data_IF_006350841764
#
_entry.id   IF_006350841764
#
_cell.length_a   1.000
_cell.length_b   1.000
_cell.length_c   1.000
_cell.angle_alpha   90.00
_cell.angle_beta   90.00
_cell.angle_gamma   90.00
#
_symmetry.space_group_name_H-M   'P 1'
#
loop_
_entity.id
_entity.type
_entity.pdbx_description
1 polymer ?
#
# COMPACT_ATOMS: atom_id res chain seq x y z
N UNK A 1 0.98 -19.77 -1.34
CA UNK A 1 0.78 -19.35 -0.29
C UNK A 1 0.72 -17.83 0.15
N UNK A 2 2.13 -17.40 0.07
CA UNK A 2 2.27 -15.77 0.48
C UNK A 2 1.56 -14.98 -0.99
N UNK A 3 1.62 -15.59 -2.25
CA UNK A 3 0.23 -14.52 -3.08
C UNK A 3 -1.06 -14.91 -3.15
N UNK A 4 -1.70 -15.83 -2.20
CA UNK A 4 -2.89 -15.79 -1.94
C UNK A 4 -2.94 -14.65 -1.00
N UNK A 5 -2.19 -14.59 0.28
CA UNK A 5 -2.30 -14.23 1.14
C UNK A 5 -2.03 -12.03 0.64
N UNK A 6 -1.47 -12.14 -0.39
CA UNK A 6 -1.04 -10.65 -0.79
C UNK A 6 -2.56 -10.36 -1.25
N UNK A 7 -3.29 -11.76 -2.22
CA UNK A 7 -4.25 -11.10 -2.90
C UNK A 7 -5.48 -10.70 -2.07
N UNK A 8 -5.33 -10.96 -0.90
CA UNK A 8 -6.29 -11.07 0.83
C UNK A 8 -6.30 -9.65 1.10
N UNK A 9 -5.01 -9.41 1.05
CA UNK A 9 -4.43 -7.69 1.68
C UNK A 9 -4.78 -6.95 0.58
N UNK A 10 -4.77 -7.06 -0.39
CA UNK A 10 -5.20 -6.35 -1.47
C UNK A 10 -6.81 -5.85 -1.84
N UNK A 11 -7.40 -7.02 -1.73
CA UNK A 11 -9.01 -6.92 -1.42
C UNK A 11 -9.37 -6.26 -0.30
N UNK A 12 -8.87 -6.50 0.94
CA UNK A 12 -9.25 -5.58 2.22
C UNK A 12 -9.17 -4.11 1.86
N UNK A 13 -8.19 -3.70 1.29
CA UNK A 13 -7.66 -2.43 1.14
C UNK A 13 -8.78 -2.02 -0.37
N UNK A 14 -8.89 -2.26 -1.16
CA UNK A 14 -9.70 -1.75 -2.25
C UNK A 14 -11.44 -1.73 -0.93
N UNK A 15 -11.67 -2.80 -0.20
CA UNK A 15 -12.92 -2.87 0.04
C UNK A 15 -13.06 -2.15 1.56
N UNK A 16 -11.76 -1.09 2.19
CA UNK A 16 -11.39 -0.44 3.35
C UNK A 16 -11.55 -1.25 4.66
N UNK A 17 -11.37 -2.67 4.30
CA UNK A 17 -11.41 -3.86 5.44
C UNK A 17 -10.49 -4.12 6.34
N UNK A 18 -9.08 -3.67 5.87
CA UNK A 18 -8.12 -4.14 6.13
C UNK A 18 -7.87 -3.16 7.53
N UNK A 19 -7.13 -4.36 8.30
CA UNK A 19 -7.31 -4.31 9.88
C UNK A 19 -6.21 -2.83 10.41
N UNK A 20 -6.35 -1.93 9.74
CA UNK A 20 -5.69 -0.68 10.22
C UNK A 20 -6.20 -0.12 11.06
N UNK A 21 -6.12 0.62 12.20
CA UNK A 21 -6.37 1.05 13.41
C UNK A 21 -7.77 2.15 13.16
N UNK A 22 -8.06 3.07 11.85
CA UNK A 22 -8.84 3.66 11.48
C UNK A 22 -10.09 2.90 11.15
N UNK A 23 -10.12 1.35 10.61
CA UNK A 23 -10.96 0.35 9.87
C UNK A 23 -11.29 0.04 11.74
N UNK A 24 -10.59 -0.47 12.33
CA UNK A 24 -10.96 -1.37 13.58
C UNK A 24 -11.86 -0.15 14.47
N UNK A 25 -11.01 1.72 14.69
CA UNK A 25 -11.68 2.42 15.16
C UNK A 25 -13.60 2.78 15.07
N UNK A 26 -13.73 2.43 13.11
CA UNK A 26 -15.12 3.07 12.61
C UNK A 26 -15.91 1.70 12.91
N UNK A 27 -15.22 0.32 13.05
CA UNK A 27 -15.88 -1.20 13.42
C UNK A 27 -15.89 -0.92 15.07
N UNK A 28 -15.83 -0.18 16.00
CA UNK A 28 -16.14 -0.03 17.32
C UNK A 28 -15.09 -0.94 17.99
N UNK A 29 -13.58 -1.51 16.72
CA UNK A 29 -13.05 -2.66 17.82
C UNK A 29 -11.49 -1.95 19.18
N UNK A 30 -11.12 -0.56 18.64
CA UNK A 30 -10.11 0.09 19.13
C UNK A 30 -10.63 1.37 18.98
N UNK A 31 -10.08 2.07 19.83
CA UNK A 31 -10.73 3.92 20.27
C UNK A 31 -9.97 4.86 20.13
N UNK A 32 -8.67 4.24 19.53
CA UNK A 32 -7.96 5.06 18.89
C UNK A 32 -7.37 4.46 17.57
N UNK A 33 -7.79 5.96 16.33
CA UNK A 33 -7.24 5.57 15.04
C UNK A 33 -6.15 5.74 14.82
N UNK A 34 -4.92 6.36 15.76
CA UNK A 34 -3.95 7.01 15.20
C UNK A 34 -2.89 5.47 14.93
N UNK A 35 -2.05 5.96 14.12
CA UNK A 35 -1.02 4.91 13.91
C UNK A 35 -0.34 4.83 14.76
N UNK A 36 0.18 3.53 15.77
CA UNK A 36 0.98 3.11 16.98
C UNK A 36 2.20 2.82 16.54
N UNK A 37 2.34 2.74 15.63
CA UNK A 37 3.74 2.42 14.74
C UNK A 37 4.59 3.33 14.28
N UNK A 38 4.03 4.68 14.16
CA UNK A 38 5.21 5.61 14.07
C UNK A 38 5.09 6.93 15.22
N UNK A 39 5.80 7.94 15.50
CA UNK A 39 5.85 8.51 16.58
C UNK A 39 5.10 10.20 16.42
N UNK A 40 4.51 10.13 15.31
CA UNK A 40 3.76 11.68 14.61
C UNK A 40 2.12 11.75 14.62
N UNK A 41 1.50 10.87 15.50
CA UNK A 41 0.35 10.99 16.50
C UNK A 41 -0.96 11.16 14.58
N UNK A 42 -0.42 10.44 13.41
CA UNK A 42 -0.90 10.48 12.49
C UNK A 42 -2.25 9.44 12.56
N UNK A 43 -3.58 9.50 11.45
CA UNK A 43 -4.26 8.79 11.70
C UNK A 43 -3.79 7.76 10.76
N UNK A 44 -4.26 5.99 11.20
CA UNK A 44 -4.01 5.12 10.62
C UNK A 44 -4.96 4.70 9.40
N UNK A 45 -4.83 5.98 8.18
CA UNK A 45 -5.60 5.64 7.08
C UNK A 45 -4.58 5.00 6.15
N UNK A 46 -5.01 4.64 4.96
CA UNK A 46 -4.65 3.72 3.79
C UNK A 46 -3.80 4.56 3.55
N UNK A 47 -3.74 5.95 2.98
CA UNK A 47 -2.89 6.87 2.71
C UNK A 47 -1.61 7.29 3.85
N UNK A 48 -1.80 6.94 4.94
CA UNK A 48 -0.75 6.67 5.84
C UNK A 48 -0.26 5.99 5.79
N UNK A 49 -0.64 4.33 5.99
CA UNK A 49 0.05 3.31 6.08
C UNK A 49 0.80 3.20 4.71
N UNK A 50 0.80 3.45 3.46
CA UNK A 50 0.95 3.18 2.41
C UNK A 50 2.08 4.03 2.22
N UNK A 51 1.50 5.97 2.20
CA UNK A 51 2.47 6.55 1.23
C UNK A 51 3.23 7.67 2.49
N UNK A 52 2.85 7.31 3.87
CA UNK A 52 3.36 8.56 4.84
C UNK A 52 4.05 8.29 6.07
N UNK A 53 3.72 7.19 6.25
CA UNK A 53 4.03 6.17 7.58
C UNK A 53 5.80 6.46 7.30
N UNK A 54 6.49 7.11 8.51
CA UNK A 54 7.77 6.78 8.32
C UNK A 54 8.84 5.15 8.61
N UNK A 55 7.97 4.61 9.39
CA UNK A 55 8.19 3.09 9.98
C UNK A 55 8.16 2.31 8.19
N UNK A 56 7.46 2.66 7.27
CA UNK A 56 7.27 2.05 6.44
C UNK A 56 8.73 2.75 5.46
N UNK A 57 9.29 3.42 5.38
CA UNK A 57 9.68 3.99 4.57
C UNK A 57 10.88 3.56 3.30
N UNK A 58 11.44 2.88 4.19
CA UNK A 58 12.34 1.78 3.01
C UNK A 58 11.60 1.02 2.33
N UNK A 59 10.53 0.11 2.90
CA UNK A 59 9.70 -0.28 1.72
C UNK A 59 9.17 0.49 0.90
N UNK A 60 8.70 1.54 0.98
CA UNK A 60 8.47 2.08 0.01
C UNK A 60 8.98 2.86 -0.57
N UNK A 61 10.16 3.10 -0.39
CA UNK A 61 11.13 3.52 -1.08
C UNK A 61 11.76 2.96 -2.53
N UNK A 62 11.75 1.64 -1.62
CA UNK A 62 12.72 0.32 -2.44
C UNK A 62 11.11 0.02 -3.75
N UNK A 63 9.93 0.32 -3.04
CA UNK A 63 8.56 -0.21 -4.04
C UNK A 63 9.00 0.64 -5.26
N UNK A 64 8.57 1.82 -4.86
CA UNK A 64 8.65 2.90 -5.87
C UNK A 64 9.67 2.72 -6.49
N UNK A 65 10.85 2.86 -6.35
CA UNK A 65 12.22 3.00 -7.32
C UNK A 65 11.47 1.99 -8.43
N UNK A 66 11.22 0.70 -7.95
CA UNK A 66 11.05 -0.56 -9.11
C UNK A 66 9.70 0.09 -9.97
N UNK A 67 8.82 1.01 -9.82
CA UNK A 67 7.62 1.33 -10.02
C UNK A 67 8.51 2.69 -11.15
N UNK A 68 9.23 3.52 -10.78
CA UNK A 68 9.93 4.41 -11.63
C UNK A 68 10.57 3.63 -12.71
N UNK A 69 11.52 2.87 -12.27
CA UNK A 69 12.51 2.28 -13.40
C UNK A 69 11.83 1.71 -14.55
N UNK A 70 10.97 0.91 -14.15
CA UNK A 70 9.58 0.33 -14.60
C UNK A 70 8.82 0.95 -15.84
N UNK A 71 8.24 1.94 -15.55
CA UNK A 71 7.48 3.12 -16.33
C UNK A 71 8.87 3.92 -17.07
N UNK A 72 9.81 4.25 -16.51
CA UNK A 72 11.17 4.75 -17.63
C UNK A 72 11.12 3.85 -18.90
N UNK A 73 10.76 2.71 -18.86
CA UNK A 73 11.02 1.58 -19.66
C UNK A 73 10.19 1.86 -20.76
N UNK A 74 9.09 1.49 -20.03
CA UNK A 74 7.65 0.96 -20.66
C UNK A 74 6.59 2.01 -21.00
N UNK A 75 6.75 3.63 -19.91
CA UNK A 75 6.00 4.71 -19.69
C UNK A 75 6.67 5.70 -19.80
N UNK A 76 7.52 6.06 -20.76
CA UNK A 76 8.44 7.51 -19.87
C UNK A 76 7.78 8.58 -20.24
N UNK A 77 6.60 8.91 -20.49
CA UNK A 77 5.19 10.16 -20.56
C UNK A 77 5.26 10.12 -19.35
N UNK A 78 5.06 9.20 -18.41
CA UNK A 78 4.45 9.20 -17.40
C UNK A 78 5.08 9.31 -16.22
N UNK A 79 4.96 10.50 -14.58
CA UNK A 79 5.90 10.79 -13.94
C UNK A 79 5.34 10.26 -12.56
N UNK A 80 5.65 8.90 -12.10
CA UNK A 80 4.75 7.79 -10.79
C UNK A 80 5.37 9.79 -9.74
N UNK A 81 6.11 10.26 -9.37
CA UNK A 81 6.54 10.94 -8.37
C UNK A 81 5.51 12.00 -8.32
N UNK A 82 5.05 12.21 -9.39
CA UNK A 82 4.38 13.43 -9.79
C UNK A 82 2.99 13.21 -9.37
N UNK A 83 2.61 12.19 -9.72
CA UNK A 83 0.75 11.31 -8.96
C UNK A 83 0.26 11.95 -7.67
N UNK A 84 -0.86 12.30 -7.95
CA UNK A 84 -1.36 13.04 -6.19
C UNK A 84 -1.51 11.45 -5.59
N UNK A 85 -1.57 11.83 -4.14
CA UNK A 85 -1.77 10.72 -3.37
C UNK A 85 -2.70 9.57 -3.90
N UNK A 86 -3.96 10.34 -4.16
CA UNK A 86 -4.98 9.53 -4.74
C UNK A 86 -4.94 8.47 -5.96
N UNK A 87 -4.10 9.00 -6.79
CA UNK A 87 -3.82 8.60 -8.29
C UNK A 87 -2.38 7.23 -7.82
N UNK A 88 -1.78 7.80 -6.70
CA UNK A 88 -0.50 6.57 -6.21
C UNK A 88 -1.09 5.20 -5.41
N UNK A 89 -2.25 5.46 -5.10
CA UNK A 89 -2.89 4.25 -4.34
C UNK A 89 -3.57 3.67 -5.39
N UNK A 90 -4.22 4.51 -6.69
CA UNK A 90 -4.83 3.51 -7.41
C UNK A 90 -3.86 3.02 -8.45
N UNK A 91 -2.55 3.16 -8.36
CA UNK A 91 -1.69 2.40 -9.36
C UNK A 91 -1.49 1.21 -8.16
N UNK A 92 -1.45 1.64 -7.01
CA UNK A 92 -0.84 0.28 -6.15
C UNK A 92 -2.04 -0.88 -5.67
N UNK A 93 -3.11 -0.41 -5.74
CA UNK A 93 -4.27 -1.37 -5.00
C UNK A 93 -5.27 -1.15 -6.12
N UNK A 94 -5.68 -0.55 -7.02
CA UNK A 94 -6.76 -0.56 -7.55
C UNK A 94 -6.06 -1.79 -9.64
N UNK A 95 -7.37 -1.80 -9.71
CA UNK A 95 -7.12 -2.68 -11.05
C UNK A 95 -6.56 -2.16 -12.30
N UNK A 96 -5.52 -2.21 -12.11
CA UNK A 96 -4.58 -1.65 -13.33
C UNK A 96 -4.93 -2.05 -14.89
N UNK A 97 -5.53 -3.29 -14.41
CA UNK A 97 -5.61 -3.75 -16.03
C UNK A 97 -6.41 -3.13 -16.79
N UNK A 98 -7.53 -2.29 -16.42
CA UNK A 98 -8.35 -1.57 -17.41
C UNK A 98 -7.46 -0.27 -18.05
N UNK A 99 -6.28 0.15 -17.34
CA UNK A 99 -5.51 1.46 -17.87
C UNK A 99 -4.39 0.97 -18.89
N UNK A 100 -4.01 -0.24 -18.92
CA UNK A 100 -2.41 -0.62 -19.08
C UNK A 100 -2.42 -1.65 -19.87
N UNK A 101 -1.93 -2.16 -20.84
CA UNK A 101 -1.99 -3.75 -21.37
C UNK A 101 -1.52 -4.91 -20.23
N UNK A 102 -1.52 -5.70 -20.42
CA UNK A 102 -1.88 -7.03 -19.55
C UNK A 102 -0.18 -7.00 -18.76
N UNK A 103 0.88 -6.93 -19.36
CA UNK A 103 1.49 -7.13 -18.98
C UNK A 103 2.27 -5.61 -17.84
N UNK A 104 1.95 -4.41 -18.36
CA UNK A 104 1.98 -3.51 -17.04
C UNK A 104 1.22 -3.58 -16.05
N UNK A 105 -0.28 -4.00 -16.30
CA UNK A 105 -1.28 -4.33 -15.03
C UNK A 105 -0.95 -5.51 -14.04
N UNK A 106 -0.21 -6.35 -14.81
CA UNK A 106 0.71 -7.87 -14.10
C UNK A 106 1.28 -7.06 -12.88
N UNK A 107 2.28 -5.96 -14.29
CA UNK A 107 3.64 -5.57 -12.93
C UNK A 107 3.06 -4.49 -11.88
N UNK A 108 2.23 -3.85 -12.49
CA UNK A 108 1.29 -2.66 -10.92
C UNK A 108 0.76 -4.00 -9.97
N UNK A 109 0.01 -4.75 -10.63
CA UNK A 109 -0.78 -5.57 -9.29
C UNK A 109 0.03 -6.43 -8.68
N UNK A 110 1.32 -6.98 -9.21
CA UNK A 110 2.54 -7.78 -8.30
C UNK A 110 3.14 -6.94 -7.49
N UNK A 111 3.62 -5.52 -7.29
CA UNK A 111 4.49 -4.91 -6.99
C UNK A 111 3.48 -4.30 -6.07
N UNK A 112 2.44 -3.83 -6.41
CA UNK A 112 1.40 -3.83 -5.06
C UNK A 112 1.31 -4.70 -3.90
N UNK A 113 0.48 -5.94 -4.66
CA UNK A 113 0.87 -7.07 -3.91
C UNK A 113 1.78 -7.17 -2.23
N UNK A 114 3.03 -6.90 -3.28
CA UNK A 114 4.20 -7.44 -2.68
C UNK A 114 4.48 -6.13 -1.67
N UNK A 115 4.54 -4.91 -1.85
CA UNK A 115 4.36 -3.81 -0.96
C UNK A 115 3.56 -4.18 0.12
N UNK A 116 2.59 -4.29 -0.21
CA UNK A 116 1.06 -4.64 1.14
C UNK A 116 1.84 -5.44 2.09
N UNK A 117 2.25 -6.71 1.66
CA UNK A 117 2.63 -7.86 2.09
C UNK A 117 3.80 -7.57 3.08
N UNK A 118 4.95 -6.90 2.61
CA UNK A 118 6.05 -6.51 3.30
C UNK A 118 6.04 -5.64 4.47
N UNK A 119 4.53 -4.38 4.43
CA UNK A 119 3.73 -3.36 4.76
C UNK A 119 3.55 -4.12 5.85
N UNK A 120 2.36 -5.12 5.75
CA UNK A 120 2.01 -5.08 6.83
C UNK A 120 2.36 -6.15 7.50
N UNK A 121 3.74 -7.30 7.30
CA UNK A 121 4.19 -7.69 7.99
C UNK A 121 4.82 -6.72 9.21
N UNK A 122 5.68 -5.93 8.32
CA UNK A 122 6.36 -5.25 9.17
C UNK A 122 5.45 -4.43 10.67
N UNK A 123 4.06 -3.81 10.14
CA UNK A 123 3.20 -3.63 11.53
C UNK A 123 3.11 -4.40 12.25
N UNK A 124 2.76 -5.59 11.78
CA UNK A 124 2.58 -6.92 12.52
C UNK A 124 3.71 -6.71 13.69
N UNK A 125 5.49 -6.76 12.99
CA UNK A 125 6.58 -7.15 14.10
C UNK A 125 6.59 -6.14 14.77
N UNK A 126 6.39 -4.41 14.39
CA UNK A 126 6.68 -3.18 15.42
C UNK A 126 5.26 -3.58 16.29
N UNK A 127 4.40 -3.79 16.19
CA UNK A 127 2.93 -3.96 17.07
C UNK A 127 2.91 -5.10 18.12
N UNK A 128 3.87 -6.41 17.54
CA UNK A 128 4.14 -7.31 18.06
C UNK A 128 2.51 -7.75 18.34
N UNK A 129 1.85 -8.12 17.25
CA UNK A 129 0.69 -8.63 16.98
C UNK A 129 0.57 -9.99 16.02
N UNK A 130 -0.18 -10.81 16.11
CA UNK A 130 -0.05 -11.98 14.85
C UNK A 130 -0.79 -11.58 13.66
#
# INVERSE_FOLDING_TARGET
MVEFQSSMLKLSTRTNTIALNTTLNRMKLRDNPLCEACPYNSIESLKHFLLKCPTNKNIRDQSFQEIVDHMNVFMPFLDFTELSPLQKLQFLIGDTCYYFNQMCGDFFDRIGKTMLKRIYVLRSNVLNID
#
